data_IF_750838933133
#
_entry.id   IF_750838933133
#
_cell.length_a   1.000
_cell.length_b   1.000
_cell.length_c   1.000
_cell.angle_alpha   90.00
_cell.angle_beta   90.00
_cell.angle_gamma   90.00
#
_symmetry.space_group_name_H-M   'P 1'
#
loop_
_entity.id
_entity.type
_entity.pdbx_description
1 polymer ?
#
# COMPACT_ATOMS: atom_id res chain seq x y z
N UNK A 1 8.85 12.50 8.97
CA UNK A 1 8.79 11.08 9.81
C UNK A 1 8.96 10.00 8.80
N UNK A 2 7.60 9.81 7.56
CA UNK A 2 7.88 8.48 7.31
C UNK A 2 8.68 8.19 5.72
N UNK A 3 9.95 9.36 5.72
CA UNK A 3 11.03 9.17 4.67
C UNK A 3 11.44 7.82 4.36
N UNK A 4 11.64 6.85 5.32
CA UNK A 4 12.40 5.87 5.74
C UNK A 4 11.69 4.39 5.11
N UNK A 5 10.37 4.96 4.90
CA UNK A 5 9.23 3.28 4.95
C UNK A 5 9.31 3.15 3.00
N UNK A 6 10.06 4.57 2.62
CA UNK A 6 10.41 4.27 1.00
C UNK A 6 10.93 2.73 0.55
N UNK A 7 10.37 2.27 -0.50
CA UNK A 7 11.19 1.01 -1.00
C UNK A 7 11.29 -0.18 -0.04
N UNK A 8 10.41 -0.07 0.78
CA UNK A 8 9.81 -1.40 1.66
C UNK A 8 10.67 -0.90 2.65
N UNK A 9 10.95 0.08 3.53
CA UNK A 9 12.01 0.43 4.38
C UNK A 9 13.59 -0.06 3.61
N UNK A 10 13.69 0.49 2.81
CA UNK A 10 15.24 0.46 1.98
C UNK A 10 15.45 -0.64 1.64
N UNK A 11 14.59 -1.80 2.32
CA UNK A 11 15.19 -3.24 2.39
C UNK A 11 14.41 -4.10 1.21
N UNK A 12 13.24 -3.60 0.30
CA UNK A 12 11.96 -3.90 -0.20
C UNK A 12 10.83 -5.33 0.89
N UNK A 13 11.22 -4.66 2.03
CA UNK A 13 10.63 -5.33 2.80
C UNK A 13 8.83 -4.99 3.35
N UNK A 14 8.41 -4.72 4.14
CA UNK A 14 6.86 -4.90 4.45
C UNK A 14 6.77 -3.40 3.34
N UNK A 15 5.48 -3.23 2.80
CA UNK A 15 5.30 -2.31 1.76
C UNK A 15 5.35 -0.70 2.71
N UNK A 16 5.79 0.21 2.26
CA UNK A 16 5.64 2.08 3.32
C UNK A 16 4.23 1.98 3.14
N UNK A 17 3.39 1.85 2.01
CA UNK A 17 2.15 2.08 2.50
C UNK A 17 1.24 1.72 4.00
N UNK A 18 1.61 0.60 3.76
CA UNK A 18 1.13 -0.80 4.92
C UNK A 18 1.60 -0.70 6.31
N UNK A 19 3.05 0.20 6.50
CA UNK A 19 4.00 0.50 7.28
C UNK A 19 3.27 1.80 7.98
N UNK A 20 3.00 2.77 7.46
CA UNK A 20 2.29 4.29 7.53
C UNK A 20 1.15 3.62 7.71
N UNK A 21 0.24 3.08 7.76
CA UNK A 21 -0.96 2.55 8.22
C UNK A 21 -0.91 1.79 9.20
N UNK A 22 0.08 1.02 9.56
CA UNK A 22 0.09 0.34 11.08
C UNK A 22 -0.03 1.35 11.93
N UNK A 23 0.91 2.52 11.67
CA UNK A 23 1.33 3.19 12.49
C UNK A 23 0.80 4.29 13.10
N UNK A 24 -0.31 4.53 12.12
CA UNK A 24 -1.53 5.25 12.49
C UNK A 24 -2.60 4.60 13.19
N UNK A 25 -2.96 3.73 12.53
CA UNK A 25 -3.98 2.93 12.82
C UNK A 25 -3.29 3.10 14.86
N UNK A 26 -2.26 2.05 14.63
CA UNK A 26 -2.00 1.94 16.62
C UNK A 26 -1.84 3.18 17.43
N UNK A 27 -1.70 4.33 16.43
CA UNK A 27 -1.55 5.84 17.11
C UNK A 27 -3.27 6.19 18.05
N UNK A 28 -4.28 5.56 17.19
CA UNK A 28 -5.46 6.03 17.49
C UNK A 28 -6.37 5.01 18.04
N UNK A 29 -6.17 3.71 18.13
CA UNK A 29 -6.76 2.42 18.68
C UNK A 29 -5.83 2.01 20.05
N UNK A 30 -7.02 1.20 21.02
CA UNK A 30 -6.03 0.37 21.28
C UNK A 30 -5.65 -0.80 20.57
N UNK A 31 -4.92 -1.72 21.27
CA UNK A 31 -3.90 -2.91 20.61
C UNK A 31 -4.89 -4.10 20.23
N UNK A 32 -5.88 -4.42 20.53
CA UNK A 32 -6.91 -5.58 19.66
C UNK A 32 -7.62 -4.91 18.69
N UNK A 33 -7.96 -3.92 18.74
CA UNK A 33 -8.86 -3.08 17.06
C UNK A 33 -7.38 -2.76 17.08
N UNK A 34 -6.29 -2.57 16.81
CA UNK A 34 -4.89 -1.92 16.20
C UNK A 34 -4.84 -3.17 15.20
N UNK A 35 -4.82 -4.63 16.09
CA UNK A 35 -4.33 -5.54 15.29
C UNK A 35 -5.35 -5.98 14.30
N UNK A 36 -6.92 -5.93 14.62
CA UNK A 36 -7.73 -6.07 14.00
C UNK A 36 -7.82 -5.43 12.45
N UNK A 37 -7.60 -4.20 12.66
CA UNK A 37 -8.15 -3.46 11.53
C UNK A 37 -6.56 -3.68 11.04
N UNK A 38 -5.73 -3.64 11.39
CA UNK A 38 -4.26 -4.23 10.33
C UNK A 38 -4.41 -5.20 9.75
N UNK A 39 -4.75 -6.12 10.26
CA UNK A 39 -4.73 -7.64 9.66
C UNK A 39 -5.99 -7.69 8.55
N UNK A 40 -7.06 -7.04 8.71
CA UNK A 40 -8.11 -6.45 7.84
C UNK A 40 -7.86 -6.26 6.51
N UNK A 41 -6.79 -5.10 6.86
CA UNK A 41 -5.80 -4.16 5.63
C UNK A 41 -5.24 -4.81 4.65
N UNK A 42 -4.28 -5.52 5.23
CA UNK A 42 -3.18 -6.47 4.73
C UNK A 42 -3.75 -7.74 3.79
N UNK A 43 -4.98 -7.69 4.37
CA UNK A 43 -5.75 -9.52 3.93
C UNK A 43 -6.28 -8.78 2.55
N UNK A 44 -6.50 -7.05 2.33
CA UNK A 44 -7.14 -6.64 1.17
C UNK A 44 -6.03 -6.34 -0.04
N UNK A 45 -4.93 -6.18 1.05
CA UNK A 45 -4.13 -5.31 0.14
C UNK A 45 -3.29 -6.93 -0.66
N UNK A 46 -3.25 -8.04 -0.05
CA UNK A 46 -2.80 -9.00 -0.80
C UNK A 46 -3.50 -9.44 -2.09
N UNK A 47 -5.03 -9.16 -1.71
CA UNK A 47 -5.96 -9.83 -3.09
C UNK A 47 -6.03 -8.18 -3.67
N UNK A 48 -5.74 -7.16 -3.55
CA UNK A 48 -6.60 -5.78 -4.37
C UNK A 48 -5.96 -6.10 -5.70
N UNK A 49 -6.83 -5.33 -6.66
CA UNK A 49 -6.00 -4.83 -8.11
C UNK A 49 -5.56 -3.45 -7.96
N UNK A 50 -3.98 -3.39 -7.94
CA UNK A 50 -3.57 -2.21 -7.18
C UNK A 50 -2.71 -1.68 -8.85
N UNK A 51 -2.46 -0.32 -8.61
CA UNK A 51 -3.42 1.10 -8.07
C UNK A 51 -4.76 1.39 -8.75
N UNK A 52 -5.80 1.58 -7.84
CA UNK A 52 -7.35 1.94 -8.47
C UNK A 52 -7.07 3.51 -8.37
N UNK A 53 -6.51 4.43 -7.54
CA UNK A 53 -6.61 5.73 -7.81
C UNK A 53 -5.46 5.96 -8.92
N UNK A 54 -5.20 6.21 -10.13
CA UNK A 54 -4.10 7.40 -10.49
C UNK A 54 -4.97 8.60 -11.58
N UNK A 55 -4.54 9.71 -10.40
CA UNK A 55 -4.66 11.20 -10.73
C UNK A 55 -4.22 11.54 -12.01
N UNK A 56 -2.74 11.28 -12.29
CA UNK A 56 -2.24 11.28 -13.47
C UNK A 56 -2.69 10.57 -14.87
N UNK A 57 -3.47 9.99 -14.77
CA UNK A 57 -4.33 9.53 -16.29
C UNK A 57 -3.39 8.77 -16.95
N UNK A 58 -2.48 8.06 -16.45
CA UNK A 58 -1.22 7.36 -17.16
C UNK A 58 -1.93 5.95 -17.31
N UNK A 59 -3.22 5.61 -17.02
CA UNK A 59 -3.52 4.31 -17.78
C UNK A 59 -2.73 3.50 -17.21
N UNK A 60 -2.02 3.02 -16.15
CA UNK A 60 -1.09 1.85 -15.58
C UNK A 60 -2.02 0.63 -15.26
N UNK A 61 -1.42 0.17 -15.48
CA UNK A 61 -1.71 -1.33 -15.85
C UNK A 61 -1.67 -1.74 -14.02
N UNK A 62 -3.05 -2.43 -13.36
CA UNK A 62 -3.18 -2.83 -12.03
C UNK A 62 -2.82 -4.33 -12.01
N UNK A 63 -2.09 -4.68 -10.56
CA UNK A 63 -1.58 -5.84 -10.22
C UNK A 63 -2.24 -6.43 -9.09
N UNK A 64 -1.88 -7.49 -8.80
CA UNK A 64 -2.19 -8.42 -7.61
C UNK A 64 -0.67 -8.34 -6.74
N UNK A 65 -0.77 -8.18 -5.56
CA UNK A 65 0.69 -8.36 -4.76
C UNK A 65 0.50 -9.34 -4.31
N UNK A 66 0.01 -10.17 -4.07
CA UNK A 66 0.32 -11.31 -3.17
C UNK A 66 0.63 -11.87 -1.96
N UNK A 67 1.31 -10.56 -1.66
CA UNK A 67 1.72 -10.66 -0.10
C UNK A 67 2.24 -8.91 0.47
N UNK A 68 2.48 -8.87 1.60
CA UNK A 68 3.04 -7.49 2.18
C UNK A 68 3.94 -6.59 1.80
N UNK A 69 4.68 -7.98 0.79
CA UNK A 69 5.91 -7.14 0.81
C UNK A 69 5.99 -6.45 -0.57
N UNK A 70 6.74 -5.29 -0.50
CA UNK A 70 7.21 -4.42 -1.39
C UNK A 70 7.80 -4.92 -2.42
N UNK A 71 8.67 -5.64 -2.52
CA UNK A 71 9.90 -6.37 -3.34
C UNK A 71 8.63 -6.98 -3.94
N UNK A 72 7.23 -7.43 -4.26
CA UNK A 72 6.49 -8.75 -4.93
C UNK A 72 5.21 -7.48 -5.52
N UNK A 73 5.15 -6.69 -4.42
CA UNK A 73 3.90 -5.31 -4.95
C UNK A 73 4.50 -4.62 -6.21
N UNK A 74 5.53 -4.16 -5.92
CA UNK A 74 6.26 -3.44 -6.95
C UNK A 74 6.93 -4.18 -8.08
N UNK A 75 7.56 -5.67 -8.19
CA UNK A 75 8.16 -6.90 -8.82
C UNK A 75 7.42 -6.93 -9.59
N UNK A 76 5.38 -7.06 -9.08
CA UNK A 76 4.86 -7.40 -10.36
C UNK A 76 4.39 -6.54 -11.21
N UNK A 77 4.39 -5.62 -10.74
CA UNK A 77 3.96 -4.34 -11.34
C UNK A 77 4.67 -4.04 -12.74
N UNK A 78 6.41 -3.70 -12.28
CA UNK A 78 7.51 -3.71 -13.02
C UNK A 78 7.34 -5.29 -14.15
N UNK A 79 6.88 -6.35 -13.68
CA UNK A 79 7.19 -7.48 -14.68
C UNK A 79 5.91 -7.19 -15.82
N UNK A 80 4.91 -6.70 -15.64
CA UNK A 80 3.98 -6.74 -16.38
C UNK A 80 3.10 -5.56 -17.24
N UNK A 81 4.33 -4.46 -16.55
CA UNK A 81 4.52 -2.59 -17.16
C UNK A 81 5.31 -3.14 -18.30
N UNK A 82 6.71 -3.38 -17.68
CA UNK A 82 8.26 -3.01 -18.34
C UNK A 82 8.74 -2.08 -17.98
N UNK A 83 8.29 -1.10 -17.23
CA UNK A 83 9.02 -0.08 -16.23
C UNK A 83 10.15 -0.35 -15.15
N UNK A 84 11.55 0.29 -15.08
CA UNK A 84 12.12 0.15 -14.51
C UNK A 84 11.36 0.87 -13.18
N UNK A 85 12.49 0.29 -12.02
CA UNK A 85 12.42 0.84 -10.46
C UNK A 85 12.54 2.33 -10.41
N UNK A 86 13.49 2.85 -11.38
CA UNK A 86 13.47 4.65 -11.67
C UNK A 86 12.98 5.17 -12.16
N UNK A 87 11.34 4.30 -12.61
CA UNK A 87 10.75 5.36 -14.09
C UNK A 87 9.52 6.45 -13.34
N UNK A 88 9.32 7.33 -13.69
CA UNK A 88 8.21 8.32 -13.27
C UNK A 88 6.93 7.38 -12.83
N UNK A 89 6.62 6.30 -13.88
CA UNK A 89 5.13 5.56 -13.59
C UNK A 89 5.33 4.55 -13.23
N UNK A 90 6.48 4.17 -12.85
CA UNK A 90 6.30 3.05 -11.85
C UNK A 90 6.45 3.45 -10.09
N UNK A 91 7.04 5.23 -9.99
CA UNK A 91 6.96 6.08 -8.73
C UNK A 91 5.23 6.35 -9.05
N UNK A 92 4.60 6.69 -9.85
CA UNK A 92 2.73 7.30 -9.81
C UNK A 92 2.58 6.24 -9.55
N UNK A 93 2.43 4.78 -9.76
CA UNK A 93 1.97 3.91 -9.27
C UNK A 93 1.89 3.79 -7.85
N UNK A 94 3.44 3.83 -7.37
CA UNK A 94 3.49 3.44 -5.84
C UNK A 94 2.83 4.58 -5.29
N UNK A 95 2.59 5.27 -5.65
CA UNK A 95 2.00 6.95 -4.88
C UNK A 95 0.53 6.50 -5.28
N UNK A 96 -0.15 5.87 -6.29
CA UNK A 96 -1.66 5.63 -6.29
C UNK A 96 -1.93 4.13 -5.32
N UNK A 97 -1.22 3.11 -5.13
CA UNK A 97 -1.13 2.29 -4.04
C UNK A 97 -1.11 2.64 -2.76
N UNK A 98 -0.21 3.57 -2.28
CA UNK A 98 -0.38 4.86 -1.07
C UNK A 98 -1.81 5.75 -1.03
N UNK A 99 -2.36 6.12 -1.81
CA UNK A 99 -3.75 6.31 -1.70
C UNK A 99 -4.74 5.67 -1.70
N UNK A 100 -4.74 4.29 -2.06
CA UNK A 100 -5.58 3.00 -2.04
C UNK A 100 -5.57 3.03 -0.86
N UNK A 101 -4.41 2.55 -0.19
CA UNK A 101 -4.36 1.83 1.16
C UNK A 101 -4.83 2.68 1.95
N UNK A 102 -4.09 4.18 1.94
CA UNK A 102 -5.07 5.21 2.94
C UNK A 102 -6.37 5.28 3.23
N UNK A 103 -7.11 5.10 1.54
CA UNK A 103 -8.69 5.02 1.37
C UNK A 103 -9.18 4.15 2.23
N UNK A 104 -8.76 3.04 1.80
CA UNK A 104 -8.95 1.43 2.13
C UNK A 104 -9.17 1.17 4.31
N UNK A 105 -7.53 2.42 4.44
CA UNK A 105 -7.22 2.75 6.08
C UNK A 105 -8.68 3.09 6.94
N UNK A 106 -8.87 4.43 6.12
CA UNK A 106 -9.84 5.18 6.72
C UNK A 106 -11.16 4.45 7.04
N UNK A 107 -11.68 3.71 5.95
CA UNK A 107 -12.81 3.16 5.99
C UNK A 107 -12.82 2.27 6.94
N UNK A 108 -11.91 1.41 7.33
CA UNK A 108 -11.87 0.52 8.30
C UNK A 108 -12.03 1.18 9.22
N UNK A 109 -10.96 1.92 9.89
CA UNK A 109 -11.26 3.32 10.80
C UNK A 109 -12.33 3.35 11.33
N UNK A 110 -13.07 4.40 10.55
CA UNK A 110 -14.26 4.62 10.18
C UNK A 110 -15.67 3.52 10.58
N UNK A 111 -15.55 2.77 10.15
CA UNK A 111 -16.29 1.23 10.60
C UNK A 111 -16.22 0.70 11.88
N UNK A 112 -15.29 0.94 12.29
CA UNK A 112 -14.84 0.35 13.96
C UNK A 112 -15.30 1.54 15.03
N UNK A 113 -14.43 2.60 14.78
CA UNK A 113 -14.77 3.75 15.65
C UNK A 113 -15.78 4.97 15.51
N UNK A 114 -16.52 5.09 14.52
CA UNK A 114 -17.52 5.55 14.20
C UNK A 114 -19.02 5.13 14.93
#
# INVERSE_FOLDING_TARGET
MFTNYGAGFTQASLCGSLGCAAACIGSVCDADTAKAILGELENWYKEAELPMYQPENLNLPTTVAGSILCSDSVGNFMAKSGYAMGDPERKSRCAGVAADVTGKMVELLNAKLA
#
